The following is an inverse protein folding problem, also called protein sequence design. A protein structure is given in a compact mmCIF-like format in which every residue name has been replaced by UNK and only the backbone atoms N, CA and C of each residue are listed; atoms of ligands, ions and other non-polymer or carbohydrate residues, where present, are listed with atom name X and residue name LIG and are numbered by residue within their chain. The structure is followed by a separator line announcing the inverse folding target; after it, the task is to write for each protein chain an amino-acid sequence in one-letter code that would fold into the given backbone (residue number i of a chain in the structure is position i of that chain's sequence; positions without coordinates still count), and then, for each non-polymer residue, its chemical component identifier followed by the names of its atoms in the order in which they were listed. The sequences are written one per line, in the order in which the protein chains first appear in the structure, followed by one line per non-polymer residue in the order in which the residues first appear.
data_IF_857160255497
#
_entry.id   IF_857160255497
#
_cell.length_a   1.000
_cell.length_b   1.000
_cell.length_c   1.000
_cell.angle_alpha   90.00
_cell.angle_beta   90.00
_cell.angle_gamma   90.00
#
_symmetry.space_group_name_H-M   'P 1'
#
loop_
_entity.id
_entity.type
_entity.pdbx_description
1 polymer ?
#
# COMPACT_ATOMS: atom_id res chain seq x y z
N UNK A 1 -3.10 13.17 20.28
CA UNK A 1 -3.98 11.39 19.96
C UNK A 1 -5.66 11.88 19.73
N UNK A 2 -6.15 11.00 19.24
CA UNK A 2 -7.78 10.66 19.37
C UNK A 2 -8.34 9.34 19.48
N UNK A 3 -8.82 9.33 20.39
CA UNK A 3 -9.19 8.15 21.30
C UNK A 3 -10.70 7.75 20.49
N UNK A 4 -11.10 6.61 20.34
CA UNK A 4 -12.41 6.21 19.92
C UNK A 4 -13.46 5.91 20.98
N UNK A 5 -14.20 6.01 20.93
CA UNK A 5 -15.62 6.19 21.95
C UNK A 5 -17.05 5.08 21.00
N UNK A 6 -16.83 4.01 21.88
CA UNK A 6 -16.54 3.10 22.48
C UNK A 6 -14.57 2.27 22.13
N UNK A 7 -14.08 1.71 23.07
CA UNK A 7 -12.99 1.52 23.02
C UNK A 7 -13.24 -0.03 22.45
N UNK A 8 -12.73 -1.02 21.33
CA UNK A 8 -13.09 -2.18 20.84
C UNK A 8 -12.14 -3.29 21.00
N UNK A 9 -12.47 -4.05 21.41
CA UNK A 9 -11.85 -5.42 21.16
C UNK A 9 -11.75 -6.20 19.41
N UNK A 10 -10.74 -6.08 18.80
CA UNK A 10 -10.32 -6.44 17.82
C UNK A 10 -11.06 -7.64 16.58
N UNK A 11 -11.85 -8.01 18.22
CA UNK A 11 -12.64 -9.39 17.79
C UNK A 11 -14.06 -8.96 16.83
N UNK A 12 -14.25 -7.92 17.36
CA UNK A 12 -15.61 -7.21 17.46
C UNK A 12 -15.87 -6.64 16.33
N UNK A 13 -14.57 -6.03 15.52
CA UNK A 13 -14.33 -5.06 14.90
C UNK A 13 -15.01 -5.53 13.41
N UNK A 14 -15.70 -4.46 12.95
CA UNK A 14 -16.89 -4.99 11.54
C UNK A 14 -16.07 -3.50 10.79
N UNK A 15 -16.67 -3.60 9.44
CA UNK A 15 -16.17 -3.07 8.27
C UNK A 15 -16.90 -1.12 8.45
N UNK A 16 -17.76 -1.29 9.13
CA UNK A 16 -18.03 0.29 9.34
C UNK A 16 -16.71 0.89 10.50
N UNK A 17 -16.04 0.22 11.30
CA UNK A 17 -15.22 0.51 12.30
C UNK A 17 -13.91 1.31 11.33
N UNK A 18 -13.43 0.20 10.23
CA UNK A 18 -12.85 0.59 9.62
C UNK A 18 -13.00 1.97 8.51
N UNK A 19 -14.38 2.14 8.31
CA UNK A 19 -14.62 3.28 7.32
C UNK A 19 -14.82 4.36 8.34
N UNK A 20 -14.90 4.41 9.76
CA UNK A 20 -14.71 5.48 11.03
C UNK A 20 -13.02 5.74 10.95
N UNK A 21 -12.10 4.21 11.25
CA UNK A 21 -10.96 5.00 11.09
C UNK A 21 -10.26 5.60 9.74
N UNK A 22 -10.62 4.80 8.69
CA UNK A 22 -10.33 6.13 7.47
C UNK A 22 -11.19 7.19 7.74
N UNK A 23 -12.05 7.62 7.89
CA UNK A 23 -12.57 8.88 7.98
C UNK A 23 -12.07 9.87 9.18
N UNK A 24 -11.50 9.29 10.20
CA UNK A 24 -10.40 9.68 10.88
C UNK A 24 -8.99 10.52 10.21
N UNK A 25 -8.64 9.15 9.96
CA UNK A 25 -7.52 9.96 8.85
C UNK A 25 -7.19 11.16 8.15
N UNK A 26 -8.78 10.93 7.32
CA UNK A 26 -8.83 11.31 6.12
C UNK A 26 -9.37 12.96 6.85
N UNK A 27 -10.31 13.52 7.73
CA UNK A 27 -10.49 14.63 8.49
C UNK A 27 -9.21 15.41 9.34
N UNK A 28 -8.04 14.67 9.74
CA UNK A 28 -7.02 15.08 9.64
C UNK A 28 -5.39 14.90 9.07
N UNK A 29 -5.99 14.52 8.11
CA UNK A 29 -5.23 14.41 6.85
C UNK A 29 -3.73 15.37 6.16
N UNK A 30 -4.51 16.60 5.96
CA UNK A 30 -3.27 17.91 6.44
C UNK A 30 -3.15 18.89 7.44
N UNK A 31 -3.41 17.74 8.49
CA UNK A 31 -2.91 18.41 10.02
C UNK A 31 -1.73 17.52 10.54
N UNK A 32 -1.27 16.65 10.16
CA UNK A 32 -0.15 15.80 10.36
C UNK A 32 0.26 15.08 9.16
N UNK A 33 2.12 14.88 9.31
CA UNK A 33 2.72 14.23 8.37
C UNK A 33 2.40 12.67 8.49
N UNK A 34 2.10 12.39 9.43
CA UNK A 34 2.30 10.43 9.38
C UNK A 34 1.31 10.37 10.52
N UNK A 35 0.74 9.05 10.45
CA UNK A 35 -0.82 8.45 11.29
C UNK A 35 -0.13 7.02 11.98
N UNK A 36 -0.35 6.91 13.17
CA UNK A 36 -0.15 5.88 13.95
C UNK A 36 -1.61 5.32 14.49
N UNK A 37 -2.48 4.08 14.13
CA UNK A 37 -3.34 3.53 14.43
C UNK A 37 -2.95 2.15 15.39
N UNK A 38 -3.45 2.41 16.67
CA UNK A 38 -3.28 1.16 17.83
C UNK A 38 -4.73 0.73 17.51
N UNK A 39 -4.74 -0.82 17.74
CA UNK A 39 -5.05 -1.97 17.33
C UNK A 39 -4.86 -3.00 18.01
N UNK A 40 -6.25 -3.76 18.69
CA UNK A 40 -6.04 -4.80 18.95
C UNK A 40 -5.55 -6.21 18.32
N UNK A 41 -4.57 -6.99 18.58
CA UNK A 41 -3.51 -8.01 17.50
C UNK A 41 -4.90 -8.90 16.75
N UNK A 42 -6.38 -9.45 17.35
CA UNK A 42 -6.66 -10.55 16.91
C UNK A 42 -7.17 -10.19 14.92
N UNK A 43 -7.55 -9.41 14.69
CA UNK A 43 -8.02 -8.93 13.45
C UNK A 43 -6.94 -7.61 12.74
N UNK A 44 -5.75 -7.54 13.21
CA UNK A 44 -4.98 -6.41 13.21
C UNK A 44 -4.64 -5.90 11.57
N UNK A 45 -4.33 -7.60 11.00
CA UNK A 45 -3.88 -7.95 9.65
C UNK A 45 -5.03 -7.50 8.84
N UNK A 46 -6.31 -8.12 8.98
CA UNK A 46 -7.50 -7.44 8.63
C UNK A 46 -7.85 -5.88 8.20
N UNK A 47 -7.29 -5.52 9.45
CA UNK A 47 -8.08 -4.20 9.55
C UNK A 47 -6.71 -3.02 8.63
N UNK A 48 -5.24 -3.56 8.82
CA UNK A 48 -4.34 -2.96 7.92
C UNK A 48 -4.64 -3.65 6.07
N UNK A 49 -5.26 -4.50 5.74
CA UNK A 49 -5.45 -4.95 4.78
C UNK A 49 -6.51 -3.57 3.86
N UNK A 50 -7.24 -3.97 4.87
CA UNK A 50 -8.98 -3.33 4.59
C UNK A 50 -8.80 -2.10 4.40
N UNK A 51 -7.70 -1.02 5.08
CA UNK A 51 -7.40 0.22 4.90
C UNK A 51 -6.08 0.57 4.24
N UNK A 52 -5.44 -0.43 3.24
CA UNK A 52 -4.91 -0.31 2.12
C UNK A 52 -5.86 -0.11 1.17
N UNK A 53 -6.92 -0.61 1.07
CA UNK A 53 -7.67 -0.43 -0.01
C UNK A 53 -8.63 1.03 -0.08
N UNK A 54 -9.08 1.11 1.19
CA UNK A 54 -9.86 2.19 1.50
C UNK A 54 -9.12 3.44 1.42
N UNK A 55 -7.69 3.94 1.26
CA UNK A 55 -7.22 4.73 0.65
C UNK A 55 -6.58 4.50 -0.42
N UNK A 56 -7.15 5.53 -1.13
CA UNK A 56 -6.55 6.12 -2.67
C UNK A 56 -5.61 7.46 -2.39
N UNK A 57 -4.62 7.47 -3.12
CA UNK A 57 -3.63 8.29 -3.32
C UNK A 57 -3.05 8.60 -2.24
N UNK A 58 -3.01 7.29 -1.22
CA UNK A 58 -1.83 7.88 0.04
C UNK A 58 -0.45 8.24 -0.26
N UNK A 59 -0.10 9.36 0.27
CA UNK A 59 1.02 10.35 0.47
C UNK A 59 1.74 10.32 1.85
N UNK A 60 1.28 9.61 2.82
CA UNK A 60 1.66 9.46 3.99
C UNK A 60 1.63 8.53 4.42
N UNK A 61 2.41 7.91 5.70
CA UNK A 61 2.45 7.01 6.53
C UNK A 61 1.34 6.55 7.55
N UNK A 62 0.53 5.64 6.73
CA UNK A 62 -0.23 4.76 8.17
C UNK A 62 -0.02 4.01 8.63
N UNK A 63 0.22 3.65 9.90
CA UNK A 63 1.35 2.27 10.63
C UNK A 63 0.12 2.05 11.50
N UNK A 64 -0.20 0.69 11.56
CA UNK A 64 -1.05 0.37 12.19
C UNK A 64 -0.24 -0.94 13.32
N UNK A 65 -0.69 -0.84 14.24
CA UNK A 65 0.06 -0.92 15.57
C UNK A 65 -0.39 -1.82 16.76
N UNK A 66 0.09 -2.61 17.61
CA UNK A 66 -0.83 -2.80 18.72
C UNK A 66 0.19 -3.87 19.63
N UNK A 67 -0.10 -4.56 20.87
CA UNK A 67 0.69 -5.13 21.13
C UNK A 67 0.21 -6.58 22.14
N UNK A 68 1.16 -7.34 22.00
CA UNK A 68 0.51 -8.97 23.13
C UNK A 68 0.27 -8.77 24.73
N UNK A 69 1.37 -7.65 25.60
CA UNK A 69 0.73 -7.35 26.35
C UNK A 69 0.25 -6.01 26.75
N UNK A 70 -0.43 -5.74 27.36
CA UNK A 70 -1.05 -4.16 27.96
C UNK A 70 0.61 -2.90 28.02
N UNK A 71 0.24 -1.74 27.72
CA UNK A 71 1.63 -0.64 27.85
C UNK A 71 1.98 -0.92 29.67
N UNK A 72 1.31 -1.08 30.63
CA UNK A 72 1.05 -0.85 31.81
C UNK A 72 2.24 -1.87 32.65
N UNK A 73 1.72 -3.52 31.53
CA UNK A 73 2.84 -4.63 32.20
C UNK A 73 4.31 -4.33 31.83
N UNK A 74 4.98 -5.32 33.16
CA UNK A 74 6.54 -4.98 33.31
C UNK A 74 7.46 -5.62 32.62
N UNK A 75 7.16 -7.01 31.54
CA UNK A 75 7.08 -7.14 30.30
C UNK A 75 5.96 -7.18 29.71
N UNK A 76 6.64 -6.27 28.74
CA UNK A 76 5.92 -5.51 27.57
C UNK A 76 6.27 -5.26 26.14
N UNK A 77 5.69 -5.14 25.09
CA UNK A 77 6.18 -5.42 23.77
C UNK A 77 5.40 -3.81 22.99
N UNK A 78 4.50 -3.34 23.97
CA UNK A 78 3.54 -2.45 23.72
C UNK A 78 4.43 -0.83 22.96
N UNK A 79 5.76 -0.80 24.38
CA UNK A 79 6.20 0.50 24.28
C UNK A 79 7.18 0.50 22.95
N UNK A 80 7.52 -1.01 22.65
CA UNK A 80 8.94 -0.76 21.78
C UNK A 80 7.94 -0.65 20.37
N UNK A 81 6.70 -1.09 20.30
CA UNK A 81 5.62 -1.04 19.29
C UNK A 81 5.46 0.25 18.78
N UNK A 82 4.75 0.94 19.85
CA UNK A 82 4.64 2.11 19.60
C UNK A 82 5.16 3.15 19.20
N UNK A 83 6.46 3.22 20.32
CA UNK A 83 7.89 4.09 19.58
C UNK A 83 8.29 3.71 18.43
N UNK A 84 8.43 2.40 17.84
CA UNK A 84 8.65 2.64 16.60
C UNK A 84 7.98 2.99 15.39
N UNK A 85 6.65 2.79 15.74
CA UNK A 85 5.87 2.65 14.69
C UNK A 85 5.60 4.33 14.56
N UNK A 86 5.54 5.52 16.03
CA UNK A 86 5.96 6.72 15.80
C UNK A 86 7.34 7.48 15.13
N UNK A 87 8.55 6.73 15.46
CA UNK A 87 9.77 6.80 14.98
C UNK A 87 9.75 6.57 13.62
N UNK A 88 9.03 5.89 13.04
CA UNK A 88 8.88 5.47 11.45
C UNK A 88 8.16 6.60 10.65
N UNK A 89 7.10 6.64 11.42
CA UNK A 89 5.59 7.85 10.83
C UNK A 89 6.47 9.17 10.67
N UNK A 90 6.88 9.62 12.04
CA UNK A 90 7.70 11.06 11.81
C UNK A 90 8.76 11.24 11.07
N UNK A 91 9.21 10.22 10.71
CA UNK A 91 10.73 10.41 10.09
C UNK A 91 10.93 9.80 8.57
N UNK A 92 10.14 9.18 8.32
CA UNK A 92 9.79 8.45 6.75
C UNK A 92 8.65 8.49 6.03
N UNK A 93 8.84 8.99 4.75
CA UNK A 93 7.91 8.92 3.90
C UNK A 93 7.11 7.84 3.22
N UNK A 94 7.03 6.82 3.96
CA UNK A 94 6.74 5.46 3.59
C UNK A 94 5.04 5.65 3.08
N UNK A 95 4.62 5.97 2.21
CA UNK A 95 3.26 6.47 1.62
C UNK A 95 2.31 5.00 1.51
N UNK A 96 2.31 4.27 2.54
CA UNK A 96 1.43 3.02 2.46
C UNK A 96 0.94 2.96 3.67
N UNK A 97 -0.05 1.94 3.89
CA UNK A 97 -0.58 1.12 5.06
C UNK A 97 0.01 0.00 5.51
N UNK A 98 0.68 0.42 6.54
CA UNK A 98 1.84 -0.30 7.23
C UNK A 98 1.50 -1.31 8.22
N UNK A 99 2.11 -2.10 8.72
CA UNK A 99 1.92 -3.01 9.87
C UNK A 99 3.46 -2.74 10.93
N UNK A 100 3.36 -1.94 11.81
CA UNK A 100 4.50 -2.69 12.38
C UNK A 100 4.81 -3.21 13.66
N UNK A 101 5.20 -4.71 14.35
CA UNK A 101 5.94 -5.19 15.31
C UNK A 101 6.81 -5.81 15.09
N UNK A 102 7.53 -6.12 16.61
CA UNK A 102 8.34 -6.35 16.87
C UNK A 102 9.98 -5.86 15.99
N UNK A 103 10.20 -4.77 15.67
CA UNK A 103 11.41 -4.36 14.76
C UNK A 103 11.43 -4.32 13.67
N UNK A 104 9.89 -4.61 12.83
CA UNK A 104 9.63 -5.04 11.37
C UNK A 104 8.44 -4.35 10.85
N UNK A 105 8.92 -3.34 10.36
CA UNK A 105 7.49 -2.77 9.44
C UNK A 105 6.87 -3.52 8.25
N UNK A 106 6.18 -3.97 7.89
CA UNK A 106 5.72 -4.95 7.20
C UNK A 106 4.91 -3.70 6.23
N UNK A 107 4.07 -4.13 4.68
CA UNK A 107 3.46 -3.68 4.00
C UNK A 107 2.12 -4.23 4.90
N UNK A 108 1.17 -3.92 5.39
CA UNK A 108 -0.12 -4.24 5.53
C UNK A 108 -1.00 -5.38 5.18
N UNK A 109 -1.19 -4.86 3.45
CA UNK A 109 -1.72 -6.06 2.99
C UNK A 109 -1.36 -7.15 2.78
N UNK A 110 0.04 -7.14 2.94
CA UNK A 110 0.60 -8.87 3.10
C UNK A 110 1.34 -9.14 4.41
N UNK A 111 0.29 -9.03 4.96
CA UNK A 111 0.56 -9.16 6.71
C UNK A 111 -0.43 -10.45 6.86
N UNK A 112 -0.42 -11.02 7.99
CA UNK A 112 -1.21 -12.03 8.61
C UNK A 112 -0.46 -12.36 10.22
N UNK A 113 -1.26 -12.62 11.06
CA UNK A 113 -1.33 -13.20 12.27
C UNK A 113 -0.61 -14.74 12.61
N UNK A 114 0.47 -14.94 13.35
CA UNK A 114 1.22 -16.20 13.03
C UNK A 114 1.66 -16.94 14.19
N UNK A 115 1.67 -15.95 15.31
CA UNK A 115 1.57 -16.64 16.28
C UNK A 115 0.32 -15.76 17.83
N UNK A 116 -0.28 -16.51 18.54
CA UNK A 116 -1.52 -15.58 19.44
C UNK A 116 -0.61 -16.02 20.29
N UNK A 117 0.86 -15.96 21.01
CA UNK A 117 1.89 -15.79 22.20
C UNK A 117 2.64 -15.32 22.43
N UNK A 118 3.66 -15.46 20.83
CA UNK A 118 5.36 -14.97 20.28
C UNK A 118 5.04 -13.31 20.30
N UNK A 119 6.27 -12.32 21.26
CA UNK A 119 5.68 -11.29 20.41
C UNK A 119 6.26 -10.75 18.87
N UNK A 120 6.77 -11.99 18.10
CA UNK A 120 6.66 -11.67 16.67
C UNK A 120 5.63 -12.51 16.37
N UNK A 121 4.42 -11.38 16.65
CA UNK A 121 2.65 -12.18 16.54
C UNK A 121 2.30 -12.39 15.08
N UNK A 122 3.52 -11.44 14.19
CA UNK A 122 3.06 -11.26 12.38
C UNK A 122 4.22 -11.40 11.88
N UNK A 123 3.68 -11.62 10.55
CA UNK A 123 4.22 -12.21 9.35
C UNK A 123 3.97 -12.35 8.21
N UNK A 124 4.81 -11.44 7.31
CA UNK A 124 4.58 -11.11 5.48
C UNK A 124 5.48 -12.60 4.96
N UNK A 125 4.52 -13.75 4.61
CA UNK A 125 5.53 -14.38 4.09
C UNK A 125 6.15 -14.10 2.80
N UNK A 126 5.17 -13.47 1.78
CA UNK A 126 5.63 -13.40 0.21
C UNK A 126 5.54 -12.59 0.18
N UNK A 127 6.18 -11.25 1.15
CA UNK A 127 6.73 -9.89 0.92
C UNK A 127 7.68 -9.36 2.14
N UNK A 128 9.12 -9.07 1.45
CA UNK A 128 10.02 -8.94 2.53
C UNK A 128 9.51 -7.65 2.77
N UNK A 129 10.43 -7.55 4.42
CA UNK A 129 9.55 -5.92 5.23
C UNK A 129 10.19 -4.50 4.45
N UNK A 130 9.12 -3.80 4.79
CA UNK A 130 9.68 -2.47 4.17
C UNK A 130 10.41 -1.68 4.90
N UNK A 131 11.10 -2.07 6.15
CA UNK A 131 11.66 -1.79 6.91
C UNK A 131 12.06 -2.54 8.24
N UNK A 132 13.40 -2.39 8.49
CA UNK A 132 13.87 -3.68 10.15
C UNK A 132 14.49 -2.33 11.06
N UNK A 133 14.14 -2.15 12.25
CA UNK A 133 14.85 -1.84 13.65
C UNK A 133 15.78 -2.63 13.88
N UNK A 134 17.63 -1.87 13.91
CA UNK A 134 18.44 -2.51 14.28
C UNK A 134 19.29 -1.79 15.03
N UNK A 135 20.25 -2.61 15.31
CA UNK A 135 21.08 -1.33 16.66
C UNK A 135 22.05 -0.45 16.25
N UNK A 136 21.82 -0.10 14.74
CA UNK A 136 22.23 0.99 13.90
C UNK A 136 21.44 1.94 13.18
N UNK A 137 20.27 1.34 13.57
CA UNK A 137 18.95 2.72 13.37
C UNK A 137 17.98 1.98 12.39
N UNK A 138 17.02 2.50 11.43
CA UNK A 138 16.05 1.73 11.07
C UNK A 138 16.55 1.72 9.50
N UNK A 139 16.59 0.61 9.31
CA UNK A 139 16.87 0.27 7.72
C UNK A 139 15.83 0.40 6.97
N UNK A 140 15.21 1.33 5.99
CA UNK A 140 14.15 1.09 5.02
C UNK A 140 14.32 0.66 3.88
N UNK A 141 14.02 -0.07 3.19
CA UNK A 141 13.90 -0.75 1.60
C UNK A 141 12.86 -0.11 0.51
N UNK A 142 13.74 0.97 0.16
CA UNK A 142 13.40 1.94 -0.62
C UNK A 142 12.63 1.06 -2.38
N UNK A 143 13.54 -0.09 -2.74
CA UNK A 143 13.01 -0.50 -4.00
C UNK A 143 11.86 -0.85 -3.83
N UNK A 144 11.16 -1.49 -2.49
CA UNK A 144 10.10 -1.85 -1.92
C UNK A 144 9.16 -1.28 -2.11
N UNK A 145 9.02 0.25 -1.65
CA UNK A 145 8.06 1.11 -1.55
C UNK A 145 7.45 1.35 -2.24
N UNK A 146 6.04 1.38 -2.61
CA UNK A 146 5.27 1.85 -3.63
C UNK A 146 4.76 3.10 -2.71
N UNK A 147 4.87 3.72 -4.05
CA UNK A 147 4.21 5.40 -3.81
C UNK A 147 3.47 6.00 -5.07
N UNK A 148 2.24 6.48 -4.98
CA UNK A 148 1.67 7.10 -6.06
C UNK A 148 2.20 7.90 -7.01
N UNK A 149 1.60 7.25 -8.07
CA UNK A 149 1.79 7.83 -9.55
C UNK A 149 1.04 8.49 -10.30
N UNK A 150 -0.36 8.46 -9.86
CA UNK A 150 -1.28 9.41 -10.42
C UNK A 150 -1.39 10.89 -9.79
N UNK A 151 -1.62 11.85 -10.74
CA UNK A 151 -1.45 13.04 -10.00
C UNK A 151 -3.07 13.69 -9.40
N UNK A 152 -3.22 13.31 -7.96
CA UNK A 152 -4.67 13.39 -7.61
C UNK A 152 -4.44 13.30 -6.16
N UNK A 153 -4.90 13.81 -5.47
CA UNK A 153 -4.93 14.39 -3.48
C UNK A 153 -5.76 12.84 -2.99
N UNK A 154 -5.23 12.72 -1.76
CA UNK A 154 -5.46 11.49 -1.27
C UNK A 154 -6.97 11.44 -1.24
N UNK A 155 -7.54 10.25 -0.75
CA UNK A 155 -9.03 10.41 -0.87
C UNK A 155 -9.48 9.18 -0.56
N UNK A 156 -10.35 8.66 0.52
CA UNK A 156 -11.27 7.50 1.27
C UNK A 156 -12.20 7.22 0.43
N UNK A 157 -11.64 6.09 -0.56
CA UNK A 157 -12.81 5.23 -1.28
C UNK A 157 -14.27 5.17 -0.50
N UNK A 158 -15.04 4.12 -1.10
CA UNK A 158 -15.98 3.94 -0.51
C UNK A 158 -16.20 2.99 0.74
N UNK A 159 -17.32 2.75 1.21
CA UNK A 159 -17.40 1.60 2.71
C UNK A 159 -17.22 0.55 2.53
N UNK A 160 -16.28 -0.19 2.75
CA UNK A 160 -16.27 -1.59 2.23
C UNK A 160 -17.61 -1.98 3.27
N UNK A 161 -17.94 -3.38 2.40
CA UNK A 161 -18.64 -4.50 3.10
C UNK A 161 -18.61 -5.53 2.69
N UNK A 162 -18.34 -6.52 3.90
CA UNK A 162 -17.89 -7.32 3.64
C UNK A 162 -19.17 -8.76 4.12
N UNK A 163 -20.54 -8.11 4.30
CA UNK A 163 -21.72 -9.36 4.34
C UNK A 163 -21.72 -10.12 3.27
N UNK A 164 -21.56 -9.20 2.00
CA UNK A 164 -21.72 -10.15 1.27
C UNK A 164 -20.44 -11.06 0.40
N UNK A 165 -19.55 -11.29 1.15
CA UNK A 165 -18.00 -11.97 1.10
C UNK A 165 -18.03 -13.26 2.48
N UNK A 166 -18.12 -14.72 1.81
CA UNK A 166 -17.95 -15.35 3.24
C UNK A 166 -16.09 -16.05 2.85
N UNK A 167 -15.64 -16.18 3.60
CA UNK A 167 -14.44 -16.86 3.92
C UNK A 167 -14.49 -18.76 3.74
N UNK A 168 -14.47 -19.17 3.27
CA UNK A 168 -14.09 -20.87 3.64
C UNK A 168 -12.66 -21.60 3.08
N UNK A 169 -12.17 -22.41 4.51
CA UNK A 169 -11.55 -23.19 4.51
C UNK A 169 -12.05 -24.66 3.86
N UNK A 170 -11.09 -25.11 2.62
CA UNK A 170 -11.21 -26.65 2.19
C UNK A 170 -10.87 -27.25 3.25
N UNK A 171 -10.93 -28.65 3.65
CA UNK A 171 -10.63 -29.61 4.58
C UNK A 171 -10.63 -31.04 4.01
N UNK A 172 -10.21 -32.01 4.59
CA UNK A 172 -10.12 -33.48 4.03
C UNK A 172 -11.33 -34.01 4.47
N UNK A 173 -11.68 -34.54 2.96
CA UNK A 173 -13.49 -34.81 3.95
C UNK A 173 -14.63 -33.87 3.96
N UNK A 174 -14.66 -32.68 3.74
CA UNK A 174 -15.16 -31.69 3.25
C UNK A 174 -16.17 -32.16 2.27
N UNK A 175 -18.00 -31.98 2.66
CA UNK A 175 -18.51 -32.34 1.73
C UNK A 175 -18.86 -31.57 0.91
N UNK A 176 -19.59 -31.49 -0.58
CA UNK A 176 -20.13 -30.55 -1.51
C UNK A 176 -20.77 -29.66 -1.27
N UNK A 177 -21.67 -30.48 -0.04
CA UNK A 177 -22.91 -29.22 -0.03
C UNK A 177 -22.98 -28.64 1.64
N UNK A 178 -21.75 -28.66 2.25
CA UNK A 178 -21.28 -27.54 3.11
C UNK A 178 -21.18 -26.27 2.44
N UNK A 179 -20.22 -26.05 1.00
CA UNK A 179 -19.71 -25.57 0.52
C UNK A 179 -21.09 -24.58 -0.51
N UNK A 180 -21.72 -25.22 -1.02
CA UNK A 180 -23.17 -25.26 -1.48
C UNK A 180 -23.73 -24.17 -0.98
N UNK A 181 -24.34 -24.64 0.69
CA UNK A 181 -25.10 -23.86 1.58
C UNK A 181 -24.38 -22.65 1.89
N UNK A 182 -22.74 -22.09 1.73
CA UNK A 182 -22.30 -21.08 2.01
C UNK A 182 -23.24 -20.42 0.23
N UNK A 183 -22.92 -21.07 -0.83
CA UNK A 183 -23.11 -20.53 -2.05
C UNK A 183 -24.63 -19.75 -1.98
N UNK A 184 -25.45 -20.45 -1.38
CA UNK A 184 -26.70 -20.46 -1.39
C UNK A 184 -26.97 -19.33 -0.16
N UNK A 185 -26.45 -18.50 0.74
CA UNK A 185 -26.70 -17.58 1.68
C UNK A 185 -27.29 -16.59 0.68
N UNK A 186 -28.09 -16.44 1.51
CA UNK A 186 -28.90 -14.62 1.18
C UNK A 186 -27.73 -13.42 0.79
N UNK A 187 -27.92 -12.42 -0.47
CA UNK A 187 -26.69 -11.76 -1.05
C UNK A 187 -25.33 -11.75 -0.75
N UNK A 188 -25.57 -13.62 -1.19
CA UNK A 188 -23.66 -13.48 -1.59
C UNK A 188 -23.67 -12.94 -2.61
N UNK A 189 -22.15 -12.60 -2.91
CA UNK A 189 -21.36 -12.00 -4.08
C UNK A 189 -20.27 -12.44 -4.30
N UNK A 190 -19.56 -12.80 -2.87
CA UNK A 190 -18.29 -13.39 -2.68
C UNK A 190 -18.02 -14.71 -2.29
N UNK A 191 -17.03 -15.77 -2.42
CA UNK A 191 -16.24 -16.39 -1.31
C UNK A 191 -14.75 -16.67 -1.77
N UNK A 192 -14.28 -16.09 -1.14
CA UNK A 192 -12.64 -16.78 -0.32
C UNK A 192 -12.35 -18.02 -0.74
N UNK A 193 -12.15 -18.59 -1.10
CA UNK A 193 -11.84 -20.46 -0.93
C UNK A 193 -10.61 -20.38 -0.48
N UNK A 194 -10.32 -21.16 0.80
CA UNK A 194 -8.75 -21.26 0.90
C UNK A 194 -8.47 -22.99 0.62
N UNK A 195 -7.46 -23.05 -0.33
CA UNK A 195 -7.46 -24.13 -0.73
C UNK A 195 -6.02 -24.99 -0.65
N UNK A 196 -6.03 -26.44 -0.33
CA UNK A 196 -4.26 -26.87 -0.16
C UNK A 196 -3.35 -26.23 -1.44
N UNK A 197 -2.00 -26.58 -0.42
CA UNK A 197 -0.80 -26.17 -1.05
C UNK A 197 -1.21 -25.40 -2.08
N UNK A 198 -1.10 -25.35 -3.68
CA UNK A 198 -1.10 -24.53 -5.14
C UNK A 198 -2.10 -23.81 -5.54
N UNK A 199 -3.15 -24.34 -5.03
CA UNK A 199 -4.75 -24.32 -5.39
C UNK A 199 -5.81 -25.03 -5.29
N UNK A 200 -5.45 -26.26 -4.78
CA UNK A 200 -5.88 -27.65 -4.71
C UNK A 200 -7.26 -27.84 -4.43
N UNK A 201 -8.36 -28.52 -4.83
CA UNK A 201 -9.68 -28.68 -3.80
C UNK A 201 -9.45 -30.65 -4.48
N UNK A 202 -10.45 -30.97 -3.26
CA UNK A 202 -10.48 -32.36 -3.40
C UNK A 202 -11.18 -32.87 -5.11
N UNK A 203 -10.74 -33.55 -5.37
CA UNK A 203 -11.06 -34.36 -6.38
C UNK A 203 -11.96 -35.69 -6.54
N UNK A 204 -13.00 -35.25 -6.45
CA UNK A 204 -14.08 -36.59 -5.99
C UNK A 204 -14.13 -37.55 -7.60
N UNK A 205 -14.16 -38.65 -7.65
CA UNK A 205 -14.90 -39.66 -8.78
C UNK A 205 -15.56 -38.90 -9.46
N UNK A 206 -16.23 -37.98 -9.05
CA UNK A 206 -17.66 -37.71 -9.82
C UNK A 206 -17.45 -35.64 -10.18
N UNK A 207 -16.54 -35.09 -9.38
CA UNK A 207 -16.25 -33.78 -9.74
C UNK A 207 -17.21 -32.95 -9.07
N UNK A 208 -18.35 -33.30 -8.48
CA UNK A 208 -19.30 -32.60 -7.45
C UNK A 208 -18.82 -31.14 -6.98
N UNK A 209 -18.07 -31.32 -6.24
CA UNK A 209 -17.32 -29.99 -6.00
C UNK A 209 -17.26 -28.68 -6.41
N UNK A 210 -16.29 -29.14 -7.50
CA UNK A 210 -16.15 -28.46 -8.76
C UNK A 210 -17.51 -28.25 -9.76
N UNK A 211 -18.65 -28.81 -9.72
CA UNK A 211 -19.59 -28.63 -10.31
C UNK A 211 -20.56 -27.51 -9.15
N UNK A 212 -20.69 -27.70 -7.65
CA UNK A 212 -20.91 -26.67 -6.93
C UNK A 212 -20.42 -25.50 -7.14
N UNK A 213 -18.77 -25.02 -7.36
CA UNK A 213 -18.44 -23.84 -7.56
C UNK A 213 -18.79 -23.20 -8.77
N UNK A 214 -19.04 -24.32 -9.95
CA UNK A 214 -18.92 -23.62 -11.54
C UNK A 214 -20.62 -23.04 -11.37
N UNK A 215 -21.51 -23.49 -10.94
CA UNK A 215 -22.73 -23.46 -10.68
C UNK A 215 -22.70 -22.21 -10.14
N UNK A 216 -22.04 -21.86 -8.98
CA UNK A 216 -22.31 -20.46 -8.47
C UNK A 216 -21.66 -19.41 -9.49
N UNK A 217 -20.97 -19.76 -9.77
CA UNK A 217 -20.04 -18.63 -10.75
C UNK A 217 -21.45 -18.28 -11.74
N UNK A 218 -21.88 -19.36 -12.28
CA UNK A 218 -22.66 -19.27 -13.27
C UNK A 218 -24.00 -18.29 -12.83
N UNK A 219 -24.37 -18.80 -11.67
CA UNK A 219 -25.10 -17.87 -10.90
C UNK A 219 -24.67 -16.16 -10.54
N UNK A 220 -23.55 -16.00 -10.65
CA UNK A 220 -22.89 -14.62 -10.92
C UNK A 220 -22.11 -14.56 -9.62
N UNK A 221 -21.41 -15.19 -8.46
CA UNK A 221 -21.24 -15.48 -7.92
C UNK A 221 -19.21 -15.40 -7.82
N UNK A 222 -18.73 -14.40 -7.47
CA UNK A 222 -16.89 -14.38 -7.63
C UNK A 222 -16.68 -15.22 -6.64
N UNK A 223 -15.90 -16.48 -7.27
CA UNK A 223 -14.69 -17.18 -6.36
C UNK A 223 -13.55 -16.75 -6.55
N UNK A 224 -12.72 -16.99 -4.99
CA UNK A 224 -11.46 -16.61 -5.35
C UNK A 224 -10.58 -17.74 -4.59
N UNK A 225 -9.79 -17.99 -5.47
CA UNK A 225 -8.77 -19.22 -4.39
C UNK A 225 -7.78 -18.67 -4.30
N UNK A 226 -7.20 -19.11 -3.08
CA UNK A 226 -6.46 -18.63 -2.00
C UNK A 226 -5.63 -19.97 -1.27
N UNK A 227 -4.52 -20.01 -1.01
CA UNK A 227 -3.85 -21.00 -0.27
C UNK A 227 -3.84 -21.28 0.97
N UNK A 228 -4.09 -22.03 2.14
CA UNK A 228 -3.98 -22.39 3.68
C UNK A 228 -2.56 -22.19 4.00
N UNK A 229 -1.39 -22.30 2.83
CA UNK A 229 -0.48 -22.27 3.21
C UNK A 229 0.06 -21.08 3.39
N UNK A 230 0.90 -20.71 4.46
CA UNK A 230 1.51 -19.45 5.37
C UNK A 230 2.10 -18.96 4.20
N UNK A 231 3.16 -19.83 2.93
CA UNK A 231 3.72 -18.92 2.24
C UNK A 231 3.24 -20.04 0.94
N UNK A 232 4.01 -19.11 -0.24
CA UNK A 232 3.78 -19.41 -2.29
C UNK A 232 2.80 -18.90 -2.33
N UNK A 233 2.57 -19.70 -3.27
CA UNK A 233 1.05 -18.45 -4.63
C UNK A 233 -0.04 -20.12 -4.59
N UNK A 234 -0.86 -19.58 -5.10
CA UNK A 234 -1.69 -20.57 -6.19
C UNK A 234 -1.26 -20.41 -7.69
N UNK A 235 -1.81 -21.82 -8.52
CA UNK A 235 -0.89 -21.42 -9.59
C UNK A 235 -2.13 -22.64 -10.53
N UNK A 236 -2.23 -22.00 -11.33
CA UNK A 236 -3.76 -22.94 -12.56
C UNK A 236 -2.95 -23.71 -13.33
N UNK A 237 -1.75 -24.19 -13.38
CA UNK A 237 -0.77 -24.69 -14.07
C UNK A 237 -1.16 -26.15 -13.43
N UNK A 238 -1.13 -26.48 -12.55
CA UNK A 238 -1.86 -28.11 -12.03
C UNK A 238 -3.20 -28.85 -12.55
N UNK A 239 -3.64 -30.23 -12.33
CA UNK A 239 -4.54 -30.46 -13.37
C UNK A 239 -5.89 -30.05 -12.35
N UNK A 240 -5.83 -30.08 -11.00
CA UNK A 240 -7.55 -29.59 -10.12
C UNK A 240 -7.72 -28.26 -9.91
N UNK A 241 -6.44 -27.17 -10.24
CA UNK A 241 -5.82 -26.03 -10.63
C UNK A 241 -6.75 -25.68 -12.41
N UNK A 242 -6.58 -26.69 -13.14
CA UNK A 242 -6.83 -25.93 -14.29
C UNK A 242 -8.91 -26.10 -14.32
N UNK A 243 -9.21 -27.65 -13.60
CA UNK A 243 -10.30 -27.39 -13.21
C UNK A 243 -11.14 -26.39 -12.59
N UNK A 244 -10.33 -25.49 -11.97
CA UNK A 244 -11.51 -24.55 -10.90
C UNK A 244 -11.54 -23.14 -11.89
N UNK A 245 -10.24 -23.25 -12.36
CA UNK A 245 -10.11 -22.08 -13.57
C UNK A 245 -11.18 -22.20 -14.70
N UNK A 246 -11.74 -23.54 -15.07
CA UNK A 246 -12.16 -23.68 -16.26
C UNK A 246 -14.03 -23.51 -15.57
N UNK A 247 -13.95 -23.30 -14.17
CA UNK A 247 -15.43 -23.45 -13.54
C UNK A 247 -15.62 -21.88 -13.48
N UNK A 248 -14.39 -21.18 -13.73
CA UNK A 248 -14.45 -19.37 -13.52
C UNK A 248 -14.31 -19.26 -12.31
N UNK A 249 -12.97 -19.57 -11.69
CA UNK A 249 -12.46 -19.12 -10.56
C UNK A 249 -11.12 -18.59 -10.39
N UNK A 250 -11.41 -17.46 -10.08
CA UNK A 250 -10.15 -16.72 -9.90
C UNK A 250 -9.22 -16.84 -8.84
N UNK A 251 -7.71 -16.94 -9.45
CA UNK A 251 -6.82 -17.30 -8.68
C UNK A 251 -5.72 -16.35 -8.15
N UNK A 252 -6.23 -16.01 -6.50
CA UNK A 252 -5.76 -15.36 -5.51
C UNK A 252 -3.83 -15.23 -5.99
N UNK A 253 -3.01 -15.88 -6.10
CA UNK A 253 -1.61 -15.86 -6.07
C UNK A 253 -1.24 -15.96 -5.00
N UNK A 254 -0.20 -15.02 -4.39
CA UNK A 254 0.44 -15.16 -3.03
C UNK A 254 -0.46 -14.20 -1.88
N UNK A 255 -1.54 -13.62 -2.48
CA UNK A 255 -2.80 -12.84 -1.56
C UNK A 255 -2.80 -13.69 -0.33
N UNK A 256 -2.53 -13.11 1.21
CA UNK A 256 -3.08 -13.55 2.17
C UNK A 256 -4.92 -13.45 2.39
N UNK A 257 -5.48 -14.32 3.04
CA UNK A 257 -6.57 -14.85 3.13
C UNK A 257 -7.22 -12.69 3.45
N UNK A 258 -6.54 -12.76 4.24
CA UNK A 258 -6.90 -11.20 4.70
C UNK A 258 -7.20 -9.91 3.59
N UNK A 259 -6.34 -9.94 2.79
CA UNK A 259 -6.26 -8.86 1.77
C UNK A 259 -7.32 -9.66 0.78
N UNK A 260 -7.25 -10.28 0.85
CA UNK A 260 -8.30 -11.69 -0.34
C UNK A 260 -9.45 -10.67 0.16
N UNK A 261 -9.96 -10.74 1.07
CA UNK A 261 -11.53 -10.24 1.75
C UNK A 261 -11.67 -9.30 1.77
N UNK A 262 -10.61 -8.31 1.82
CA UNK A 262 -10.42 -6.32 1.92
C UNK A 262 -10.68 -6.49 0.47
N UNK A 263 -9.58 -7.07 -0.73
CA UNK A 263 -9.75 -6.34 -2.33
C UNK A 263 -10.94 -6.89 -2.52
N UNK A 264 -11.42 -8.35 -2.08
CA UNK A 264 -12.91 -8.92 -2.99
C UNK A 264 -14.39 -7.74 -2.69
N UNK A 265 -13.65 -7.06 -1.10
CA UNK A 265 -15.07 -6.43 -0.69
C UNK A 265 -15.08 -5.10 -1.11
N UNK A 266 -13.77 -4.52 -1.37
CA UNK A 266 -13.52 -3.52 -1.94
C UNK A 266 -13.92 -3.20 -3.67
N UNK A 267 -13.69 -3.73 -4.17
CA UNK A 267 -14.15 -4.40 -5.82
C UNK A 267 -15.45 -4.40 -5.77
N UNK A 268 -16.17 -5.19 -5.15
CA UNK A 268 -17.73 -5.23 -5.14
C UNK A 268 -18.40 -3.75 -4.11
N UNK A 269 -18.17 -2.71 -3.58
CA UNK A 269 -18.29 -1.94 -3.18
C UNK A 269 -17.89 -1.06 -4.26
N UNK A 270 -17.29 -0.73 -5.75
CA UNK A 270 -16.99 -0.04 -6.67
C UNK A 270 -18.56 0.51 -7.59
N UNK A 271 -18.47 1.60 -7.61
CA UNK A 271 -19.98 1.96 -8.46
C UNK A 271 -19.47 1.83 -9.95
N UNK A 272 -18.35 1.97 -9.95
CA UNK A 272 -17.95 1.66 -11.68
C UNK A 272 -17.84 0.45 -12.21
N UNK A 273 -17.73 -0.59 -11.49
CA UNK A 273 -17.11 -2.16 -11.62
C UNK A 273 -18.39 -2.48 -11.93
N UNK A 274 -19.32 -3.10 -12.83
CA UNK A 274 -20.46 -3.14 -13.32
C UNK A 274 -20.89 -4.85 -13.56
N UNK A 275 -19.91 -5.30 -13.85
CA UNK A 275 -19.55 -6.81 -14.57
C UNK A 275 -18.64 -7.72 -13.74
N UNK A 276 -18.99 -8.91 -13.33
CA UNK A 276 -18.01 -10.14 -12.78
C UNK A 276 -16.94 -10.05 -13.23
N UNK A 277 -16.96 -9.91 -14.75
CA UNK A 277 -15.47 -9.51 -15.46
C UNK A 277 -14.90 -8.46 -15.49
N UNK A 278 -15.15 -7.39 -15.36
CA UNK A 278 -14.17 -6.24 -14.62
C UNK A 278 -13.79 -6.65 -13.73
N UNK A 279 -14.63 -7.10 -12.51
CA UNK A 279 -13.60 -7.44 -11.27
C UNK A 279 -12.97 -8.17 -11.21
N UNK A 280 -13.40 -9.70 -11.94
CA UNK A 280 -12.35 -10.60 -12.16
C UNK A 280 -11.07 -9.85 -12.85
N UNK A 281 -10.98 -8.98 -13.59
CA UNK A 281 -10.02 -8.30 -14.22
C UNK A 281 -9.03 -7.44 -12.86
N UNK A 282 -9.61 -6.50 -12.66
CA UNK A 282 -9.38 -5.94 -11.87
C UNK A 282 -8.56 -6.71 -10.27
N UNK A 283 -9.08 -7.83 -9.68
CA UNK A 283 -8.57 -8.73 -8.73
C UNK A 283 -7.43 -9.22 -9.27
N UNK A 284 -7.40 -9.38 -10.37
CA UNK A 284 -5.79 -10.16 -10.98
C UNK A 284 -5.03 -9.68 -11.15
N UNK A 285 -4.68 -8.16 -10.93
CA UNK A 285 -3.90 -7.25 -11.06
C UNK A 285 -3.46 -6.74 -9.35
N UNK A 286 -2.43 -6.03 -9.50
CA UNK A 286 -1.75 -5.13 -7.84
C UNK A 286 -2.18 -3.92 -7.61
N UNK A 287 -2.85 -3.64 -6.70
CA UNK A 287 -4.00 -2.32 -6.63
C UNK A 287 -3.12 -1.54 -5.70
N UNK A 288 -2.43 -2.40 -4.51
CA UNK A 288 -2.18 -1.49 -3.15
C UNK A 288 -0.92 -2.28 -3.05
N UNK A 289 0.15 -3.37 -4.20
CA UNK A 289 0.90 -4.22 -3.70
C UNK A 289 1.13 -5.08 -3.39
N UNK A 290 -0.05 -5.71 -2.84
CA UNK A 290 -1.22 -7.29 -2.30
C UNK A 290 -0.95 -8.38 -2.45
N UNK A 291 -0.31 -8.32 -4.03
CA UNK A 291 -0.33 -9.96 -4.67
C UNK A 291 1.30 -9.02 -5.55
N UNK A 292 1.59 -10.34 -6.16
CA UNK A 292 3.04 -10.50 -6.80
C UNK A 292 2.67 -10.43 -8.26
N UNK A 293 2.22 -10.11 -9.02
CA UNK A 293 1.99 -10.14 -10.05
C UNK A 293 3.09 -11.01 -11.26
N UNK A 294 2.54 -12.31 -12.07
CA UNK A 294 3.24 -13.10 -12.77
C UNK A 294 3.45 -12.71 -13.70
N UNK A 295 5.34 -11.95 -13.83
CA UNK A 295 5.86 -11.06 -14.39
C UNK A 295 6.49 -12.37 -16.05
N UNK A 296 6.23 -12.50 -16.84
CA UNK A 296 6.91 -12.78 -17.55
C UNK A 296 7.91 -12.58 -18.15
N UNK A 297 9.33 -13.23 -17.78
CA UNK A 297 10.75 -13.03 -18.08
C UNK A 297 10.91 -11.97 -19.19
N UNK A 298 11.33 -10.84 -18.47
CA UNK A 298 11.78 -10.08 -19.83
C UNK A 298 13.56 -10.01 -19.38
N UNK A 299 13.62 -10.48 -20.56
CA UNK A 299 15.64 -10.63 -20.85
C UNK A 299 15.53 -9.22 -21.10
N UNK A 300 16.53 -8.46 -20.40
CA UNK A 300 17.61 -6.98 -21.06
C UNK A 300 18.68 -7.20 -21.06
N UNK A 301 19.38 -7.00 -22.13
CA UNK A 301 21.25 -6.94 -22.14
C UNK A 301 21.42 -6.08 -21.13
N UNK A 302 22.25 -6.07 -20.44
CA UNK A 302 23.35 -5.15 -19.61
C UNK A 302 23.45 -4.39 -20.85
N UNK A 303 22.82 -3.04 -20.88
CA UNK A 303 23.55 -2.12 -21.31
C UNK A 303 25.09 -1.08 -20.72
N UNK A 304 25.92 -1.35 -21.41
CA UNK A 304 27.21 -0.50 -21.50
C UNK A 304 26.93 0.60 -21.90
N UNK A 305 27.67 1.82 -20.38
CA UNK A 305 27.78 3.31 -21.33
C UNK A 305 28.10 3.90 -20.35
N UNK A 306 28.55 5.22 -20.83
CA UNK A 306 30.34 5.52 -21.20
C UNK A 306 30.36 6.84 -20.21
N UNK A 307 30.13 6.80 -19.02
CA UNK A 307 29.71 7.98 -17.82
C UNK A 307 31.03 7.76 -17.02
N UNK A 308 32.10 7.19 -16.75
CA UNK A 308 33.19 6.91 -15.81
C UNK A 308 33.98 7.95 -15.49
N UNK A 309 34.24 8.95 -16.33
CA UNK A 309 35.27 9.69 -16.68
C UNK A 309 35.06 10.82 -15.84
N UNK A 310 34.13 11.08 -14.98
CA UNK A 310 33.80 12.33 -14.07
C UNK A 310 33.91 11.94 -12.68
N UNK A 311 33.46 10.47 -12.48
CA UNK A 311 32.80 9.69 -11.23
C UNK A 311 33.51 9.87 -9.85
N UNK A 312 34.79 9.90 -10.33
CA UNK A 312 36.04 9.79 -9.34
C UNK A 312 36.07 9.69 -7.73
N UNK A 313 35.22 11.13 -7.51
CA UNK A 313 34.48 11.58 -6.03
C UNK A 313 33.94 11.83 -5.16
N UNK A 314 32.54 10.49 -5.77
CA UNK A 314 31.22 10.77 -5.11
C UNK A 314 30.57 9.62 -5.37
N UNK A 315 29.81 8.67 -4.64
CA UNK A 315 29.07 7.51 -4.90
C UNK A 315 28.50 7.55 -6.31
N UNK A 316 28.59 6.50 -6.74
CA UNK A 316 27.12 6.67 -8.50
C UNK A 316 26.53 7.19 -8.08
N UNK A 317 25.62 7.26 -6.77
CA UNK A 317 23.89 7.43 -6.64
C UNK A 317 24.37 9.00 -6.34
N UNK A 318 25.08 9.79 -5.34
CA UNK A 318 25.39 11.14 -5.11
C UNK A 318 25.88 11.93 -7.01
N UNK A 319 26.27 11.41 -7.97
CA UNK A 319 26.99 11.59 -8.91
C UNK A 319 25.81 11.85 -9.71
N UNK A 320 24.71 10.96 -10.06
CA UNK A 320 23.36 11.06 -10.52
C UNK A 320 22.26 11.98 -9.99
N UNK A 321 22.80 11.92 -8.50
CA UNK A 321 21.50 12.72 -8.22
C UNK A 321 22.08 14.72 -8.50
N UNK A 322 23.35 14.92 -8.57
CA UNK A 322 23.81 15.85 -8.59
C UNK A 322 23.55 16.19 -10.69
N UNK A 323 23.85 15.15 -11.10
CA UNK A 323 23.58 15.45 -12.81
C UNK A 323 21.75 15.75 -12.65
N UNK A 324 21.34 14.82 -11.94
CA UNK A 324 19.39 15.42 -11.95
C UNK A 324 19.29 16.51 -12.04
N UNK A 325 20.06 17.16 -11.04
CA UNK A 325 19.78 18.63 -9.68
C UNK A 325 20.35 19.49 -11.25
N UNK A 326 21.23 19.35 -11.88
CA UNK A 326 21.48 20.25 -13.23
C UNK A 326 20.68 20.79 -13.89
N UNK A 327 20.05 19.19 -14.63
CA UNK A 327 18.80 18.82 -15.41
C UNK A 327 17.73 19.66 -15.09
N UNK A 328 17.41 19.72 -13.92
CA UNK A 328 16.32 20.42 -13.68
C UNK A 328 16.44 21.89 -13.49
N UNK A 329 17.53 22.67 -12.76
CA UNK A 329 17.92 23.77 -13.26
C UNK A 329 18.04 24.32 -14.60
N UNK A 330 18.35 23.45 -15.34
CA UNK A 330 18.49 23.96 -17.11
C UNK A 330 17.20 23.68 -17.86
N UNK A 331 15.92 23.32 -17.21
CA UNK A 331 14.89 22.81 -17.90
C UNK A 331 15.00 21.20 -18.51
N UNK A 332 15.56 21.02 -18.74
CA UNK A 332 15.99 19.65 -19.59
C UNK A 332 15.18 18.36 -19.11
N UNK A 333 13.82 18.47 -19.61
CA UNK A 333 13.12 17.33 -19.39
C UNK A 333 13.83 16.14 -19.95
N UNK A 334 14.07 15.76 -21.23
CA UNK A 334 14.38 15.01 -21.77
C UNK A 334 15.69 14.32 -21.04
N UNK A 335 17.00 15.04 -20.51
CA UNK A 335 17.61 14.45 -19.74
C UNK A 335 17.42 14.09 -18.29
N UNK A 336 16.52 15.19 -17.44
CA UNK A 336 15.78 14.59 -16.01
C UNK A 336 14.71 12.88 -16.55
N UNK A 337 14.22 12.55 -18.19
CA UNK A 337 13.55 11.28 -18.17
C UNK A 337 14.48 10.45 -18.30
N UNK A 338 15.55 10.37 -19.16
CA UNK A 338 16.66 9.36 -19.50
C UNK A 338 17.59 9.22 -17.78
N UNK A 339 17.64 9.91 -16.94
CA UNK A 339 18.12 9.36 -15.64
C UNK A 339 17.10 9.36 -14.66
N UNK A 340 15.96 8.79 -14.99
CA UNK A 340 15.34 8.22 -14.50
C UNK A 340 14.58 7.44 -14.73
N UNK A 341 14.78 6.67 -16.30
CA UNK A 341 14.70 5.33 -16.84
C UNK A 341 15.37 4.25 -16.41
N UNK A 342 15.62 4.42 -14.96
CA UNK A 342 16.50 2.98 -15.40
C UNK A 342 16.04 2.80 -13.42
N UNK A 343 16.59 1.71 -13.16
CA UNK A 343 16.17 0.81 -11.61
C UNK A 343 16.34 1.41 -10.55
N UNK A 344 17.38 2.47 -10.65
CA UNK A 344 17.84 3.63 -9.77
C UNK A 344 16.75 4.85 -9.18
N UNK A 345 16.08 5.02 -10.37
CA UNK A 345 15.19 5.87 -10.08
C UNK A 345 14.36 6.26 -9.26
N UNK A 346 13.65 5.60 -8.33
CA UNK A 346 12.73 5.18 -7.06
C UNK A 346 13.94 6.04 -6.09
N UNK A 347 15.27 5.64 -5.89
CA UNK A 347 16.14 5.75 -5.08
C UNK A 347 16.63 7.06 -5.33
N UNK A 348 16.84 7.57 -6.51
CA UNK A 348 16.89 8.89 -6.92
C UNK A 348 16.13 9.98 -6.57
N UNK A 349 14.53 9.75 -6.31
CA UNK A 349 13.55 10.45 -6.33
C UNK A 349 13.45 10.80 -5.09
N UNK A 350 14.27 10.03 -3.89
CA UNK A 350 14.31 10.54 -2.42
C UNK A 350 15.43 10.74 -1.95
N UNK A 351 16.80 10.79 -2.64
CA UNK A 351 18.06 11.23 -2.48
C UNK A 351 17.63 13.14 -2.42
N UNK A 352 18.35 13.31 -1.03
CA UNK A 352 18.74 14.69 -1.33
C UNK A 352 19.75 15.29 -0.50
N UNK A 353 19.94 16.32 -1.28
CA UNK A 353 21.34 17.34 -0.91
C UNK A 353 21.68 17.80 0.03
N UNK A 354 22.67 18.51 0.20
CA UNK A 354 23.24 18.60 2.15
C UNK A 354 21.94 19.76 2.39
N UNK A 355 20.73 20.16 2.05
CA UNK A 355 20.10 21.07 2.56
C UNK A 355 18.63 19.86 2.61
N UNK A 356 18.39 18.65 2.41
CA UNK A 356 17.82 18.00 2.89
C UNK A 356 15.82 18.17 1.34
N UNK A 357 16.65 18.51 0.10
CA UNK A 357 15.95 19.42 -0.86
C UNK A 357 15.89 17.63 -1.56
N UNK A 358 15.20 17.10 -2.22
CA UNK A 358 14.60 16.50 -3.11
C UNK A 358 14.30 16.71 -4.14
N UNK A 359 14.90 16.06 -5.60
CA UNK A 359 14.85 16.71 -6.82
C UNK A 359 13.28 17.45 -7.13
N UNK A 360 12.52 17.26 -6.33
CA UNK A 360 11.03 17.87 -6.29
C UNK A 360 10.95 19.38 -5.30
N UNK A 361 11.57 19.21 -4.54
CA UNK A 361 11.83 20.67 -4.07
C UNK A 361 12.89 21.60 -4.95
N UNK A 362 13.90 21.11 -5.69
CA UNK A 362 14.79 21.47 -6.91
C UNK A 362 13.92 22.05 -8.26
N UNK A 363 13.02 21.24 -8.09
CA UNK A 363 12.21 21.71 -9.86
C UNK A 363 11.26 23.04 -9.39
N UNK A 364 10.52 22.72 -7.82
CA UNK A 364 9.37 23.60 -7.79
C UNK A 364 10.25 25.11 -7.17
N UNK A 365 11.54 25.02 -7.13
CA UNK A 365 12.10 26.16 -6.75
C UNK A 365 12.42 26.80 -8.58
N UNK A 366 13.14 25.87 -9.24
CA UNK A 366 13.42 26.22 -10.48
C UNK A 366 12.74 26.59 -11.68
N UNK A 367 11.32 26.51 -11.26
CA UNK A 367 9.63 27.24 -12.38
C UNK A 367 9.71 26.66 -13.19
N UNK A 368 10.23 24.91 -13.34
CA UNK A 368 10.08 24.15 -14.43
C UNK A 368 8.87 23.37 -14.52
N UNK A 369 7.79 23.67 -14.75
CA UNK A 369 6.04 22.91 -14.69
C UNK A 369 6.26 21.43 -15.19
N UNK A 370 7.30 21.16 -16.60
CA UNK A 370 7.38 20.36 -17.49
C UNK A 370 8.05 19.54 -16.57
N UNK A 371 9.14 19.70 -15.81
CA UNK A 371 9.99 18.84 -14.90
C UNK A 371 9.20 18.31 -13.79
N UNK A 372 8.60 19.18 -12.61
CA UNK A 372 7.63 19.34 -11.95
C UNK A 372 7.03 17.78 -12.16
N UNK A 373 5.89 17.66 -13.51
CA UNK A 373 4.65 16.95 -13.87
C UNK A 373 5.52 15.70 -13.89
N UNK A 374 6.82 15.54 -14.90
CA UNK A 374 7.76 14.13 -15.10
C UNK A 374 7.75 14.03 -13.51
N UNK A 375 8.90 14.18 -12.68
CA UNK A 375 8.81 13.98 -11.19
C UNK A 375 7.50 13.40 -10.30
N UNK A 376 6.25 14.11 -10.02
CA UNK A 376 5.41 13.79 -10.27
C UNK A 376 4.64 12.16 -10.58
N UNK A 377 5.00 12.14 -12.08
CA UNK A 377 4.19 11.36 -12.70
C UNK A 377 5.30 9.85 -12.79
N UNK A 378 6.73 10.35 -11.92
CA UNK A 378 7.43 9.26 -11.50
C UNK A 378 7.52 8.77 -10.06
N UNK A 379 6.46 9.44 -9.34
CA UNK A 379 6.07 9.10 -8.09
C UNK A 379 7.07 9.98 -7.36
N UNK A 380 7.08 11.09 -6.81
CA UNK A 380 8.16 11.90 -6.24
C UNK A 380 6.38 12.05 -4.90
N UNK A 381 7.67 12.30 -3.95
CA UNK A 381 6.77 12.59 -3.32
C UNK A 381 6.67 13.97 -2.30
N UNK A 382 5.09 15.06 -2.76
CA UNK A 382 5.22 16.45 -2.20
C UNK A 382 5.23 16.50 -1.08
N UNK A 383 5.39 15.47 0.04
CA UNK A 383 5.23 15.90 1.41
C UNK A 383 6.42 15.06 2.01
N UNK A 384 7.59 15.43 1.06
CA UNK A 384 9.21 15.45 2.24
C UNK A 384 9.14 16.92 2.71
N UNK A 385 10.22 17.30 3.69
CA UNK A 385 10.22 18.00 4.18
C UNK A 385 11.49 17.94 4.30
N UNK A 386 12.68 19.50 3.92
CA UNK A 386 13.53 19.81 3.79
C UNK A 386 14.45 19.93 5.08
N UNK A 387 15.53 20.28 5.09
CA UNK A 387 16.23 20.46 6.83
C UNK A 387 16.02 21.97 7.53
N UNK A 388 15.12 22.82 6.88
CA UNK A 388 14.45 24.41 7.03
C UNK A 388 13.00 23.65 7.19
N UNK A 389 12.35 22.54 7.23
CA UNK A 389 11.46 22.22 7.15
C UNK A 389 10.09 22.42 6.54
N UNK A 390 10.59 22.84 4.93
CA UNK A 390 10.27 23.04 3.75
C UNK A 390 9.18 22.48 3.21
N UNK A 391 8.21 21.97 2.50
CA UNK A 391 7.81 21.35 1.47
C UNK A 391 8.04 21.86 0.03
N UNK A 392 8.09 20.85 -0.64
CA UNK A 392 8.40 21.68 -2.38
C UNK A 392 7.40 22.47 -2.49
N UNK A 393 6.00 22.57 -2.03
CA UNK A 393 4.83 23.38 -2.39
C UNK A 393 5.11 24.76 -1.74
N UNK A 394 5.81 25.09 -0.24
CA UNK A 394 5.98 26.30 0.42
C UNK A 394 7.22 26.58 -0.51
N UNK A 395 8.22 26.17 -1.15
CA UNK A 395 9.12 26.68 -1.81
C UNK A 395 8.62 27.18 -3.38
N UNK A 396 7.93 26.19 -4.33
CA UNK A 396 7.22 26.81 -5.33
C UNK A 396 6.50 28.63 -4.99
N UNK A 397 5.70 28.28 -4.18
CA UNK A 397 5.00 29.66 -4.19
C UNK A 397 5.60 30.37 -3.28
N UNK A 398 6.76 30.58 -2.18
CA UNK A 398 7.86 31.30 -2.28
C UNK A 398 8.17 31.85 -3.22
N UNK A 399 8.90 31.02 -4.39
CA UNK A 399 9.58 31.21 -5.51
C UNK A 399 8.83 32.15 -6.64
N UNK A 400 7.61 32.56 -6.11
CA UNK A 400 6.55 32.99 -7.26
C UNK A 400 6.44 31.40 -8.54
N UNK A 401 6.18 30.18 -8.42
CA UNK A 401 6.29 29.78 -9.50
C UNK A 401 4.88 29.15 -9.81
N UNK A 402 3.78 29.97 -9.91
CA UNK A 402 2.34 29.29 -9.93
C UNK A 402 2.26 28.03 -10.50
N UNK A 403 2.93 27.84 -11.55
CA UNK A 403 2.30 26.53 -12.34
C UNK A 403 2.64 25.89 -12.04
N UNK A 404 3.78 25.07 -11.10
CA UNK A 404 4.19 24.46 -10.34
C UNK A 404 3.63 24.08 -9.03
N UNK A 405 3.14 25.14 -8.60
CA UNK A 405 2.33 25.47 -7.37
C UNK A 405 1.08 24.59 -7.12
N UNK A 406 0.39 24.65 -8.40
CA UNK A 406 -0.55 24.42 -8.95
C UNK A 406 -0.90 22.59 -9.48
N UNK A 407 0.61 22.36 -9.83
CA UNK A 407 0.61 20.87 -9.88
C UNK A 407 0.94 20.14 -8.94
N UNK A 408 1.50 20.85 -7.56
CA UNK A 408 1.98 20.14 -6.47
C UNK A 408 0.54 19.87 -5.70
N UNK A 409 -0.36 20.99 -5.70
CA UNK A 409 -1.29 20.91 -4.97
C UNK A 409 -2.07 20.12 -5.59
N UNK A 410 -2.43 20.01 -6.71
CA UNK A 410 -3.08 19.17 -7.86
C UNK A 410 -2.74 17.34 -7.34
N UNK A 411 -1.56 17.19 -7.31
CA UNK A 411 -0.82 16.09 -6.35
C UNK A 411 -0.94 15.80 -5.36
N UNK A 412 -2.10 16.75 -4.56
CA UNK A 412 -2.21 16.35 -3.43
C UNK A 412 -1.44 17.18 -2.06
N UNK A 413 -0.16 18.18 -2.71
CA UNK A 413 0.61 19.03 -1.67
C UNK A 413 -0.52 19.92 -1.02
N UNK A 414 0.23 20.30 0.52
CA UNK A 414 -0.70 21.26 1.16
C UNK A 414 0.39 21.68 1.92
N UNK A 415 0.34 22.88 2.69
CA UNK A 415 1.11 23.72 3.09
C UNK A 415 0.78 23.58 5.06
N UNK A 416 1.42 23.19 5.95
CA UNK A 416 1.71 23.00 7.22
C UNK A 416 0.99 24.27 7.85
N UNK A 417 0.62 24.78 8.99
CA UNK A 417 0.10 25.67 9.98
C UNK A 417 1.71 26.32 10.04
N UNK A 418 2.42 25.90 10.07
CA UNK A 418 3.55 26.59 10.35
C UNK A 418 4.53 27.28 9.40
N UNK A 419 3.94 26.20 7.60
CA UNK A 419 4.58 26.69 6.66
C UNK A 419 3.52 28.37 6.36
N UNK A 420 1.92 27.95 6.48
CA UNK A 420 1.09 29.39 6.79
C UNK A 420 1.39 30.57 7.22
N UNK A 421 1.90 30.31 8.05
CA UNK A 421 2.78 31.35 9.49
C UNK A 421 4.12 31.82 9.03
N UNK A 422 4.56 31.39 8.61
CA UNK A 422 6.32 31.90 8.26
C UNK A 422 6.42 32.39 6.82
N UNK A 423 5.49 32.52 6.24
CA UNK A 423 5.66 33.25 5.11
C UNK A 423 4.82 34.61 4.61
N UNK A 424 4.96 35.01 3.19
CA UNK A 424 4.34 36.54 2.96
C UNK A 424 2.99 35.96 2.25
N UNK A 425 2.27 34.82 2.84
CA UNK A 425 1.09 33.95 2.52
C UNK A 425 -0.21 34.48 3.07
N UNK A 426 0.04 35.39 3.67
CA UNK A 426 -1.41 36.26 4.63
C UNK A 426 -2.55 36.94 3.49
N UNK A 427 -2.19 36.86 2.32
CA UNK A 427 -2.40 37.35 1.00
C UNK A 427 -3.80 35.82 0.61
N UNK A 428 -3.44 34.56 0.98
CA UNK A 428 -4.07 33.36 0.65
C UNK A 428 -4.74 32.99 2.08
N UNK A 429 -5.29 34.18 2.81
CA UNK A 429 -6.43 33.87 3.74
C UNK A 429 -7.64 34.39 2.80
N UNK A 430 -7.97 32.81 2.99
CA UNK A 430 -9.71 33.06 2.30
C UNK A 430 -9.85 33.48 1.21
N UNK A 431 -9.76 32.52 0.10
CA UNK A 431 -11.12 31.72 -0.72
C UNK A 431 -11.62 30.31 -0.33
N UNK A 432 -11.98 30.29 0.66
CA UNK A 432 -13.12 29.14 0.72
C UNK A 432 -14.20 29.77 1.72
N UNK A 433 -15.38 30.08 0.92
CA UNK A 433 -16.72 30.70 0.53
C UNK A 433 -17.37 29.71 0.24
#
# INVERSE_FOLDING_TARGET
MLEFDPLLDSSSIQASDWSAMAAAVADNYHLFDGFVILHGTDSLAYTASALSFLFSDLGKPVIVTGSQAPIFALQSDAVDNLLGSLVIAGTFAIPEVGLFFHHKLYRGNRTTKVSAASFEAFASPNCEPLARVNGLGIDVDWTRVLRPTSIAGFRVEPALDTAHVACLRIFPGIKPEMVDAVLHLPDIRGLILETFGMGNVPGGADGRLTRVIRDAVERGVIVVNVSQCVSGFVSPVYTPGTLLGRAGVIFGLDLTPEAALAKLSYLLARPDLTSNDEIARAFSRSLRGELTEVAHPTFAHPTSDPLEAVAARLTPLEAAFAALGYAIQDAEVAVVRQLLDGDASRLLLKTADYAGNTALHLAAVSGCPDVTLELLRRGASVHERNRANNSPLFLATLSGNDASARLLTSAGAHLSVEEVERGPLAKYRCRQD
#
